data_IF_453738075608
#
_entry.id   IF_453738075608
#
_cell.length_a   1.000
_cell.length_b   1.000
_cell.length_c   1.000
_cell.angle_alpha   90.00
_cell.angle_beta   90.00
_cell.angle_gamma   90.00
#
_symmetry.space_group_name_H-M   'P 1'
#
loop_
_entity.id
_entity.type
_entity.pdbx_description
1 polymer ?
#
# COMPACT_ATOMS: atom_id res chain seq x y z
N UNK A 1 -8.56 2.84 14.08
CA UNK A 1 -10.06 1.96 14.47
C UNK A 1 -9.55 0.71 14.28
N UNK A 2 -9.45 0.08 15.03
CA UNK A 2 -9.24 -1.99 15.50
C UNK A 2 -11.07 -1.97 15.07
N UNK A 3 -10.75 -2.64 13.46
CA UNK A 3 -11.89 -3.78 13.39
C UNK A 3 -11.65 -4.74 14.36
N UNK A 4 -12.45 -5.08 15.05
CA UNK A 4 -12.21 -6.56 15.80
C UNK A 4 -12.48 -7.32 14.68
N UNK A 5 -11.94 -8.33 14.68
CA UNK A 5 -12.24 -9.59 13.58
C UNK A 5 -12.81 -10.37 14.23
N UNK A 6 -13.89 -10.61 13.31
CA UNK A 6 -15.24 -11.58 13.72
C UNK A 6 -14.20 -13.00 14.61
N UNK A 7 -14.91 -13.73 15.74
CA UNK A 7 -14.19 -14.58 15.68
C UNK A 7 -14.55 -16.04 14.85
N UNK A 8 -15.91 -15.88 14.58
CA UNK A 8 -16.46 -16.46 13.69
C UNK A 8 -15.05 -17.02 12.42
N UNK A 9 -14.81 -15.55 11.91
CA UNK A 9 -13.60 -15.85 10.78
C UNK A 9 -12.24 -15.96 10.98
N UNK A 10 -12.05 -15.23 12.27
CA UNK A 10 -10.92 -16.09 12.80
C UNK A 10 -10.87 -17.76 12.93
N UNK A 11 -12.28 -18.02 13.67
CA UNK A 11 -12.17 -20.02 13.86
C UNK A 11 -11.83 -20.32 12.54
N UNK A 12 -12.50 -19.48 11.36
CA UNK A 12 -12.83 -20.80 10.18
C UNK A 12 -11.59 -20.58 9.33
N UNK A 13 -10.48 -19.41 9.43
CA UNK A 13 -9.10 -19.21 8.78
C UNK A 13 -7.85 -19.71 9.96
N UNK A 14 -8.29 -20.24 10.93
CA UNK A 14 -7.67 -21.42 11.95
C UNK A 14 -7.50 -22.40 11.51
N UNK A 15 -8.71 -23.06 11.01
CA UNK A 15 -9.32 -24.49 10.35
C UNK A 15 -8.31 -24.66 8.76
N UNK A 16 -8.06 -23.55 8.11
CA UNK A 16 -7.68 -22.98 7.16
C UNK A 16 -8.78 -23.21 6.14
N UNK A 17 -9.79 -22.76 6.42
CA UNK A 17 -11.17 -22.56 5.61
C UNK A 17 -11.07 -21.15 4.97
N UNK A 18 -11.79 -20.81 4.30
CA UNK A 18 -11.60 -19.25 3.25
C UNK A 18 -13.16 -19.04 2.38
N UNK A 19 -14.06 -19.26 3.26
CA UNK A 19 -15.64 -18.50 3.26
C UNK A 19 -15.52 -16.78 2.33
N UNK A 20 -16.26 -16.93 1.29
CA UNK A 20 -16.13 -15.66 0.69
C UNK A 20 -16.32 -14.17 1.88
N UNK A 21 -16.90 -14.18 3.35
CA UNK A 21 -16.91 -13.15 3.63
C UNK A 21 -15.49 -12.83 4.24
N UNK A 22 -14.93 -14.34 4.40
CA UNK A 22 -13.50 -14.14 5.12
C UNK A 22 -12.53 -13.41 4.17
N UNK A 23 -12.65 -13.66 3.49
CA UNK A 23 -11.82 -13.85 1.80
C UNK A 23 -12.28 -11.99 1.82
N UNK A 24 -13.19 -12.17 1.33
CA UNK A 24 -13.48 -9.88 1.58
C UNK A 24 -13.15 -9.36 2.24
N UNK A 25 -13.08 -9.76 3.63
CA UNK A 25 -12.41 -9.09 4.98
C UNK A 25 -11.01 -8.73 4.57
N UNK A 26 -10.41 -10.03 4.24
CA UNK A 26 -8.90 -10.12 4.09
C UNK A 26 -8.23 -9.37 2.38
N UNK A 27 -9.19 -9.39 1.83
CA UNK A 27 -8.88 -8.82 0.51
C UNK A 27 -9.09 -7.28 0.40
N UNK A 28 -9.85 -6.61 1.54
CA UNK A 28 -10.17 -5.29 1.88
C UNK A 28 -9.40 -4.75 2.97
N UNK A 29 -9.24 -5.78 3.86
CA UNK A 29 -7.75 -5.49 4.20
C UNK A 29 -6.01 -5.30 3.91
N UNK A 30 -6.08 -5.83 3.08
CA UNK A 30 -5.09 -6.03 2.22
C UNK A 30 -4.97 -4.46 1.12
N UNK A 31 -6.07 -4.06 1.18
CA UNK A 31 -6.48 -3.00 0.08
C UNK A 31 -5.94 -1.73 0.76
N UNK A 32 -6.52 -1.97 1.95
CA UNK A 32 -6.39 -0.95 3.08
C UNK A 32 -4.60 -0.66 3.84
N UNK A 33 -3.80 -1.73 3.73
CA UNK A 33 -2.88 -1.78 4.22
C UNK A 33 -1.75 -1.14 2.86
N UNK A 34 -2.14 -1.44 1.66
CA UNK A 34 -1.63 -1.25 0.57
C UNK A 34 -1.57 0.61 0.76
N UNK A 35 -2.78 0.69 0.79
CA UNK A 35 -2.94 2.60 0.43
C UNK A 35 -2.29 3.27 1.56
N UNK A 36 -2.14 2.78 2.58
CA UNK A 36 -1.47 3.34 3.62
C UNK A 36 -0.05 3.06 3.33
N UNK A 37 0.50 2.11 2.87
CA UNK A 37 1.81 1.58 2.64
C UNK A 37 2.31 2.61 1.34
N UNK A 38 1.72 2.91 0.27
CA UNK A 38 1.67 3.72 -0.99
C UNK A 38 2.07 5.33 -0.15
N UNK A 39 1.02 6.03 0.63
CA UNK A 39 0.76 7.09 1.31
C UNK A 39 2.01 7.46 2.15
N UNK A 40 2.48 6.40 2.85
CA UNK A 40 3.80 6.62 3.71
C UNK A 40 5.13 6.31 2.50
N UNK A 41 5.29 5.87 1.31
CA UNK A 41 6.34 5.46 0.43
C UNK A 41 6.23 7.05 0.10
N UNK A 42 5.18 7.58 -0.47
CA UNK A 42 5.08 9.61 -0.43
C UNK A 42 5.39 10.31 0.57
N UNK A 43 5.29 10.10 1.66
CA UNK A 43 5.97 10.88 2.72
C UNK A 43 6.96 11.11 2.97
N UNK A 44 7.53 9.42 2.78
CA UNK A 44 8.86 9.33 3.16
C UNK A 44 9.99 9.88 1.93
N UNK A 45 9.73 9.96 0.62
CA UNK A 45 10.31 10.34 -0.51
C UNK A 45 10.25 12.02 -0.59
N UNK A 46 8.83 12.82 -0.11
CA UNK A 46 8.75 13.58 0.02
C UNK A 46 9.68 14.42 1.22
N UNK A 47 10.34 13.89 2.33
CA UNK A 47 10.99 14.00 3.36
C UNK A 47 12.34 13.36 3.29
N UNK A 48 12.60 12.66 2.35
CA UNK A 48 14.06 12.00 1.79
C UNK A 48 15.11 13.41 1.48
N UNK A 49 16.11 13.14 2.05
CA UNK A 49 17.83 14.47 1.51
C UNK A 49 17.48 14.54 0.23
N UNK A 50 17.83 15.17 -0.51
CA UNK A 50 18.16 15.17 -2.25
C UNK A 50 18.99 14.34 -2.59
N UNK A 51 20.34 13.69 -1.66
CA UNK A 51 21.46 12.99 -1.65
C UNK A 51 20.26 11.20 -2.18
N UNK A 52 19.46 10.84 -1.38
CA UNK A 52 18.60 10.04 -1.80
C UNK A 52 17.57 9.90 -2.59
N UNK A 53 16.73 10.99 -2.20
CA UNK A 53 15.64 11.37 -3.43
C UNK A 53 16.13 12.50 -4.34
N UNK A 54 17.05 12.84 -5.30
CA UNK A 54 17.21 13.51 -6.26
C UNK A 54 15.35 14.53 -6.43
N UNK A 55 15.68 15.82 -6.88
CA UNK A 55 14.90 16.80 -7.19
C UNK A 55 13.79 16.05 -8.21
N UNK A 56 14.36 15.88 -9.28
CA UNK A 56 13.79 15.77 -10.46
C UNK A 56 13.30 13.74 -10.42
N UNK A 57 13.54 13.27 -9.12
CA UNK A 57 13.01 11.63 -9.11
C UNK A 57 11.67 12.36 -8.56
N UNK A 58 11.86 13.20 -7.22
CA UNK A 58 10.62 13.84 -6.82
C UNK A 58 9.88 14.16 -7.51
N UNK A 59 10.23 14.90 -8.38
CA UNK A 59 8.97 15.85 -9.19
C UNK A 59 8.48 14.80 -10.22
N UNK A 60 8.87 13.30 -10.72
CA UNK A 60 8.43 12.70 -11.56
C UNK A 60 7.35 11.94 -10.24
N UNK A 61 7.95 11.30 -9.60
CA UNK A 61 6.64 10.58 -8.77
C UNK A 61 5.97 11.46 -8.29
N UNK A 62 5.93 12.77 -8.26
CA UNK A 62 4.45 13.44 -7.82
C UNK A 62 3.76 12.96 -9.17
N UNK A 63 4.48 13.21 -10.29
CA UNK A 63 3.57 13.30 -11.85
C UNK A 63 3.28 11.78 -11.53
N UNK A 64 3.66 10.38 -11.45
CA UNK A 64 2.91 9.18 -11.23
C UNK A 64 2.26 9.71 -10.12
N UNK A 65 2.24 9.95 -9.04
CA UNK A 65 1.01 9.83 -8.16
C UNK A 65 0.16 10.70 -8.74
N UNK A 66 -0.10 11.58 -9.21
CA UNK A 66 -1.63 12.19 -9.86
C UNK A 66 -2.19 11.68 -11.03
N UNK A 67 -1.43 10.88 -11.96
CA UNK A 67 -1.54 10.04 -12.69
C UNK A 67 -2.75 8.68 -12.00
N UNK A 68 -2.02 8.19 -11.10
CA UNK A 68 -2.49 6.98 -10.36
C UNK A 68 -3.70 7.75 -9.64
N UNK A 69 -3.87 8.82 -8.97
CA UNK A 69 -5.20 9.81 -8.02
C UNK A 69 -6.15 9.67 -9.31
N UNK A 70 -6.05 10.32 -10.67
CA UNK A 70 -6.57 10.53 -11.76
C UNK A 70 -7.45 8.99 -12.22
N UNK A 71 -6.52 7.77 -12.09
CA UNK A 71 -6.95 6.75 -12.59
C UNK A 71 -7.96 5.90 -11.49
N UNK A 72 -7.89 6.59 -10.19
CA UNK A 72 -8.40 5.86 -8.98
C UNK A 72 -10.33 6.68 -9.67
N UNK A 73 -10.07 8.21 -9.80
CA UNK A 73 -11.61 9.10 -9.77
C UNK A 73 -11.93 7.95 -11.39
N UNK A 74 -11.16 8.00 -12.17
CA UNK A 74 -12.24 7.14 -13.09
C UNK A 74 -12.45 6.13 -13.33
N UNK A 75 -11.79 4.85 -12.62
CA UNK A 75 -11.72 3.36 -12.16
C UNK A 75 -11.37 3.00 -11.08
N UNK A 76 -12.18 3.08 -9.73
CA UNK A 76 -11.50 2.36 -8.32
C UNK A 76 -10.89 1.17 -8.92
N UNK A 77 -11.79 0.18 -9.52
CA UNK A 77 -11.59 -1.48 -9.37
C UNK A 77 -10.07 -1.50 -10.26
N UNK A 78 -10.02 -0.88 -11.17
CA UNK A 78 -9.14 -1.27 -12.32
C UNK A 78 -7.35 -0.74 -11.47
N UNK A 79 -7.61 0.14 -10.46
CA UNK A 79 -6.50 0.80 -9.86
C UNK A 79 -6.55 -0.29 -8.72
N UNK A 80 -7.59 -0.75 -8.03
CA UNK A 80 -7.27 -1.48 -7.06
C UNK A 80 -6.86 -3.46 -7.59
N UNK A 81 -7.00 -3.46 -8.86
CA UNK A 81 -6.46 -4.79 -9.37
C UNK A 81 -5.11 -4.36 -9.77
N UNK A 82 -4.33 -3.41 -9.97
CA UNK A 82 -3.12 -2.97 -10.28
C UNK A 82 -2.31 -3.00 -8.75
N UNK A 83 -3.01 -2.46 -7.48
CA UNK A 83 -2.48 -2.29 -6.16
C UNK A 83 -2.54 -3.59 -5.77
N UNK A 84 -3.73 -4.63 -6.03
CA UNK A 84 -3.17 -5.68 -5.42
C UNK A 84 -2.62 -6.60 -6.13
N UNK A 85 -1.88 -6.25 -6.80
CA UNK A 85 -0.57 -6.92 -7.70
C UNK A 85 0.68 -8.10 -7.30
N UNK A 86 0.30 -8.80 -7.09
CA UNK A 86 1.12 -9.71 -5.92
C UNK A 86 2.83 -8.93 -5.38
N UNK A 87 3.27 -8.62 -6.31
CA UNK A 87 4.53 -7.78 -6.14
C UNK A 87 4.92 -6.23 -5.83
N UNK A 88 3.70 -5.57 -5.65
CA UNK A 88 3.64 -4.41 -5.71
C UNK A 88 3.29 -3.83 -4.40
N UNK A 89 3.24 -5.00 -3.03
CA UNK A 89 3.62 -4.43 -1.85
C UNK A 89 4.85 -5.07 -1.31
N UNK A 90 5.24 -5.71 -1.52
CA UNK A 90 7.20 -6.16 -1.30
C UNK A 90 7.81 -4.79 -1.82
N UNK A 91 7.74 -4.72 -3.47
CA UNK A 91 8.28 -3.21 -3.58
C UNK A 91 8.00 -2.31 -3.05
N UNK A 92 6.46 -1.93 -2.54
CA UNK A 92 5.98 -0.68 -1.91
C UNK A 92 7.34 -0.45 -0.45
N UNK A 93 7.53 -1.64 -0.01
CA UNK A 93 7.71 -1.75 1.32
C UNK A 93 9.21 -1.93 1.30
N UNK A 94 9.69 -2.10 -0.03
CA UNK A 94 11.41 -1.98 -0.19
C UNK A 94 11.78 -0.51 -0.41
N UNK A 95 10.69 0.23 -1.12
CA UNK A 95 11.29 1.72 -1.46
C UNK A 95 11.12 2.53 0.32
N UNK A 96 10.34 2.12 1.05
CA UNK A 96 10.17 2.70 1.98
C UNK A 96 11.16 2.47 3.16
N UNK A 97 11.67 1.40 2.69
CA UNK A 97 12.90 1.08 3.73
C UNK A 97 13.93 1.46 3.46
N UNK A 98 14.14 1.72 1.83
CA UNK A 98 15.34 2.89 1.55
C UNK A 98 15.11 3.74 1.93
N UNK A 99 14.30 4.45 1.67
CA UNK A 99 14.08 5.97 2.17
C UNK A 99 14.19 6.68 3.47
N UNK A 100 13.89 5.21 4.30
CA UNK A 100 13.87 5.81 5.86
C UNK A 100 14.83 5.11 6.89
N UNK A 101 15.62 4.00 6.16
CA UNK A 101 16.82 3.32 6.50
C UNK A 101 18.29 4.51 7.00
N UNK A 102 17.70 5.46 6.37
CA UNK A 102 19.10 6.64 6.43
C UNK A 102 18.94 7.88 7.63
N UNK A 103 17.59 7.72 8.00
CA UNK A 103 17.01 8.69 9.30
C UNK A 103 17.16 7.76 10.42
N UNK A 104 18.24 6.70 10.86
CA UNK A 104 18.65 6.43 11.64
C UNK A 104 20.39 6.75 12.23
N UNK A 105 20.77 7.72 11.70
CA UNK A 105 22.07 8.18 12.47
C UNK A 105 22.10 9.32 12.93
#
# INVERSE_FOLDING_TARGET
MSLAVPETVLRELGRTEGGSEALGLLVRDQHTRRLVLLRALLDAAEAAPPALCPPEALDRLRQDWALLEAAERADRTAVRAVLLYPLAGPWAQRCLRGLTATGRV
#
